data_IF_324127348921
#
_entry.id   IF_324127348921
#
_cell.length_a   1.000
_cell.length_b   1.000
_cell.length_c   1.000
_cell.angle_alpha   90.00
_cell.angle_beta   90.00
_cell.angle_gamma   90.00
#
_symmetry.space_group_name_H-M   'P 1'
#
loop_
_entity.id
_entity.type
_entity.pdbx_description
1 polymer ?
#
# COMPACT_ATOMS: atom_id res chain seq x y z
N UNK A 1 -22.73 80.74 -3.82
CA UNK A 1 -21.69 81.20 -3.92
C UNK A 1 -21.50 81.44 -2.88
N UNK A 2 -19.98 81.29 -2.33
CA UNK A 2 -19.20 80.64 -3.54
C UNK A 2 -18.01 79.31 -2.33
N UNK A 3 -17.78 77.93 -3.11
CA UNK A 3 -16.72 77.95 -3.62
C UNK A 3 -15.95 77.76 -2.83
N UNK A 4 -14.35 76.65 -2.59
CA UNK A 4 -13.59 76.22 -3.98
C UNK A 4 -13.44 74.89 -4.41
N UNK A 5 -13.27 74.67 -5.30
CA UNK A 5 -12.71 73.05 -5.81
C UNK A 5 -11.07 73.73 -6.09
N UNK A 6 -10.58 72.53 -5.79
CA UNK A 6 -9.40 72.50 -6.02
C UNK A 6 -8.83 71.06 -7.03
N UNK A 7 -8.49 71.73 -8.68
CA UNK A 7 -8.03 70.78 -9.44
C UNK A 7 -6.68 70.64 -9.47
N UNK A 8 -6.09 69.56 -9.72
CA UNK A 8 -4.53 70.06 -10.46
C UNK A 8 -4.49 67.76 -10.65
N UNK A 9 -4.95 67.45 -11.58
CA UNK A 9 -4.42 67.02 -13.01
C UNK A 9 -3.11 66.53 -13.40
N UNK A 10 -2.97 65.66 -14.47
CA UNK A 10 -1.67 65.18 -14.72
C UNK A 10 -1.18 63.50 -14.25
N UNK A 11 -1.05 62.82 -14.46
CA UNK A 11 -0.11 62.41 -16.20
C UNK A 11 0.09 61.26 -16.40
N UNK A 12 -0.70 60.38 -17.97
CA UNK A 12 -0.72 58.93 -18.17
C UNK A 12 0.92 59.25 -18.85
N UNK A 13 1.84 58.04 -18.23
CA UNK A 13 3.24 57.60 -18.81
C UNK A 13 3.05 56.20 -18.75
N UNK A 14 3.08 56.26 -20.10
CA UNK A 14 3.84 54.48 -20.75
C UNK A 14 5.33 54.44 -20.32
N UNK A 15 4.99 53.70 -19.63
CA UNK A 15 6.63 52.77 -19.95
C UNK A 15 6.53 51.05 -19.85
N UNK A 16 7.25 51.14 -21.01
CA UNK A 16 7.97 49.98 -21.52
C UNK A 16 8.17 48.77 -20.93
N UNK A 17 7.90 47.79 -20.28
CA UNK A 17 8.91 46.71 -20.36
C UNK A 17 8.62 45.31 -20.69
N UNK A 18 9.37 45.41 -21.69
CA UNK A 18 9.30 43.89 -22.62
C UNK A 18 9.85 42.95 -21.77
N UNK A 19 9.23 41.45 -21.85
CA UNK A 19 9.56 40.02 -21.72
C UNK A 19 10.78 40.25 -21.93
N UNK A 20 11.62 39.89 -20.74
CA UNK A 20 12.74 39.14 -20.55
C UNK A 20 12.93 37.40 -21.09
N UNK A 21 13.13 37.31 -22.50
CA UNK A 21 13.95 35.76 -22.42
C UNK A 21 13.26 34.23 -21.99
N UNK A 22 12.91 33.51 -22.46
CA UNK A 22 12.82 32.44 -23.10
C UNK A 22 14.26 31.88 -21.76
N UNK A 23 13.57 30.31 -20.77
CA UNK A 23 14.10 29.39 -20.86
C UNK A 23 15.57 29.35 -19.82
N UNK A 24 16.02 28.11 -18.65
CA UNK A 24 14.97 26.82 -19.16
C UNK A 24 14.46 26.25 -17.78
N UNK A 25 13.30 25.62 -18.23
CA UNK A 25 12.66 24.95 -17.60
C UNK A 25 12.74 23.18 -18.17
N UNK A 26 13.91 22.86 -18.42
CA UNK A 26 14.56 21.59 -18.65
C UNK A 26 15.21 20.88 -18.16
N UNK A 27 15.67 21.58 -16.28
CA UNK A 27 16.39 20.76 -15.39
C UNK A 27 15.36 20.25 -15.07
N UNK A 28 14.09 20.55 -14.25
CA UNK A 28 13.45 19.86 -12.85
C UNK A 28 12.63 18.92 -13.47
N UNK A 29 12.55 18.72 -14.79
CA UNK A 29 11.68 17.40 -14.92
C UNK A 29 12.41 15.83 -15.51
N UNK A 30 14.34 15.99 -14.89
CA UNK A 30 14.80 14.67 -15.26
C UNK A 30 15.78 14.68 -13.70
N UNK A 31 15.14 14.96 -13.13
CA UNK A 31 15.69 14.72 -11.48
C UNK A 31 14.89 13.66 -10.61
N UNK A 32 14.20 13.60 -10.93
CA UNK A 32 13.01 12.76 -10.05
C UNK A 32 13.52 11.02 -10.42
N UNK A 33 14.37 11.29 -11.61
CA UNK A 33 14.21 9.69 -12.34
C UNK A 33 15.67 9.22 -12.36
N UNK A 34 16.55 10.21 -11.82
CA UNK A 34 17.95 9.93 -11.72
C UNK A 34 18.17 9.98 -10.33
N UNK A 35 17.58 10.40 -9.47
CA UNK A 35 17.50 10.72 -8.17
C UNK A 35 17.09 9.03 -7.57
N UNK A 36 15.92 8.59 -8.26
CA UNK A 36 15.29 7.26 -8.18
C UNK A 36 16.20 6.53 -8.61
N UNK A 37 16.88 6.40 -9.14
CA UNK A 37 18.32 5.52 -9.90
C UNK A 37 19.31 4.73 -9.19
N UNK A 38 19.77 6.09 -8.39
CA UNK A 38 20.55 6.30 -7.68
C UNK A 38 20.39 5.40 -6.33
N UNK A 39 19.35 5.61 -6.13
CA UNK A 39 18.43 5.62 -4.62
C UNK A 39 18.02 3.78 -5.03
N UNK A 40 17.90 3.44 -5.91
CA UNK A 40 17.93 1.56 -6.76
C UNK A 40 18.76 1.42 -7.01
N UNK A 41 19.87 1.87 -7.06
CA UNK A 41 21.22 1.34 -6.62
C UNK A 41 21.69 1.19 -5.80
N UNK A 42 21.50 1.45 -5.19
CA UNK A 42 22.13 1.04 -3.25
C UNK A 42 21.64 -0.08 -2.33
N UNK A 43 20.24 -0.46 -3.52
CA UNK A 43 19.41 -1.34 -2.85
C UNK A 43 20.61 -3.17 -3.61
N UNK A 44 21.61 -2.97 -3.99
CA UNK A 44 22.48 -4.21 -4.82
C UNK A 44 23.47 -4.53 -4.07
N UNK A 45 23.67 -3.60 -2.74
CA UNK A 45 25.00 -3.77 -2.12
C UNK A 45 24.93 -5.23 -1.10
N UNK A 46 23.62 -6.26 -1.55
CA UNK A 46 23.57 -7.27 -0.45
C UNK A 46 22.92 -8.51 -1.72
N UNK A 47 24.02 -9.24 -2.31
CA UNK A 47 23.72 -10.05 -3.25
C UNK A 47 22.61 -11.38 -2.72
N UNK A 48 23.28 -11.50 -1.49
CA UNK A 48 22.59 -12.50 -0.45
C UNK A 48 20.67 -11.90 -0.03
N UNK A 49 20.51 -10.76 0.50
CA UNK A 49 19.13 -10.03 0.36
C UNK A 49 18.69 -10.24 -1.04
N UNK A 50 19.42 -9.97 -2.23
CA UNK A 50 18.79 -9.91 -3.02
C UNK A 50 18.22 -11.25 -3.98
N UNK A 51 19.07 -12.32 -2.84
CA UNK A 51 18.86 -14.13 -3.78
C UNK A 51 17.04 -14.45 -2.93
N UNK A 52 17.44 -13.77 -1.47
CA UNK A 52 16.51 -14.21 -0.67
C UNK A 52 15.06 -13.54 -0.79
N UNK A 53 15.54 -12.51 -1.85
CA UNK A 53 14.10 -11.86 -1.86
C UNK A 53 13.02 -12.14 -3.49
N UNK A 54 14.12 -12.93 -4.21
CA UNK A 54 13.57 -13.58 -5.71
C UNK A 54 13.12 -14.85 -4.72
N UNK A 55 13.48 -15.31 -4.10
CA UNK A 55 13.00 -16.57 -3.69
C UNK A 55 11.74 -16.31 -3.06
N UNK A 56 11.27 -15.95 -1.67
CA UNK A 56 10.11 -14.98 -1.52
C UNK A 56 8.95 -14.21 -3.16
N UNK A 57 9.80 -13.97 -3.79
CA UNK A 57 8.59 -13.52 -4.94
C UNK A 57 7.78 -14.63 -5.89
N UNK A 58 9.14 -15.10 -5.82
CA UNK A 58 8.77 -17.06 -5.99
C UNK A 58 7.81 -17.73 -5.54
N UNK A 59 7.90 -17.72 -4.09
CA UNK A 59 7.36 -18.03 -3.36
C UNK A 59 5.48 -17.58 -3.48
N UNK A 60 5.65 -16.52 -3.06
CA UNK A 60 4.47 -15.72 -3.62
C UNK A 60 3.64 -15.82 -4.83
N UNK A 61 4.58 -15.92 -6.00
CA UNK A 61 3.53 -16.06 -7.33
C UNK A 61 3.35 -17.50 -7.51
N UNK A 62 4.15 -18.44 -6.87
CA UNK A 62 3.17 -19.68 -6.83
C UNK A 62 1.94 -19.73 -6.11
N UNK A 63 2.09 -19.25 -4.87
CA UNK A 63 0.73 -19.20 -3.73
C UNK A 63 0.03 -18.77 -4.46
N UNK A 64 -0.10 -17.17 -5.21
CA UNK A 64 -1.34 -16.43 -5.57
C UNK A 64 -2.04 -17.25 -7.33
N UNK A 65 -0.89 -18.26 -7.54
CA UNK A 65 -1.35 -18.72 -8.79
C UNK A 65 -2.46 -19.98 -8.24
N UNK A 66 -1.73 -20.61 -7.37
CA UNK A 66 -3.02 -21.95 -6.91
C UNK A 66 -4.21 -20.76 -6.23
N UNK A 67 -3.66 -20.20 -5.92
CA UNK A 67 -5.17 -19.02 -5.03
C UNK A 67 -6.14 -18.74 -5.99
N UNK A 68 -5.57 -18.21 -7.05
CA UNK A 68 -6.61 -17.80 -8.20
C UNK A 68 -6.91 -19.20 -9.06
N UNK A 69 -6.54 -20.41 -9.16
CA UNK A 69 -6.33 -21.60 -9.72
C UNK A 69 -7.50 -22.34 -9.05
N UNK A 70 -7.77 -22.35 -7.85
CA UNK A 70 -8.26 -22.75 -7.14
C UNK A 70 -10.11 -21.88 -7.01
N UNK A 71 -9.61 -20.83 -7.11
CA UNK A 71 -10.85 -20.11 -6.90
C UNK A 71 -11.72 -19.89 -8.01
N UNK A 72 -10.76 -19.97 -9.78
CA UNK A 72 -11.35 -19.80 -10.76
C UNK A 72 -12.33 -21.50 -10.78
N UNK A 73 -11.37 -22.44 -10.45
CA UNK A 73 -12.75 -23.94 -10.09
C UNK A 73 -14.12 -24.35 -9.85
N UNK A 74 -13.58 -22.91 -7.92
CA UNK A 74 -14.87 -23.11 -7.42
C UNK A 74 -15.69 -22.04 -8.10
N UNK A 75 -15.72 -21.17 -8.76
CA UNK A 75 -17.08 -20.34 -9.80
C UNK A 75 -17.23 -20.56 -10.92
N UNK A 76 -16.45 -21.54 -11.82
CA UNK A 76 -16.67 -22.67 -13.01
C UNK A 76 -16.04 -21.60 -14.23
N UNK A 77 -15.09 -21.39 -13.65
CA UNK A 77 -14.30 -20.18 -14.85
C UNK A 77 -12.98 -21.24 -14.97
N UNK A 78 -12.56 -21.28 -16.22
CA UNK A 78 -10.56 -21.75 -16.45
C UNK A 78 -9.81 -20.61 -16.23
N UNK A 79 -8.62 -21.58 -15.51
CA UNK A 79 -7.75 -21.21 -15.15
C UNK A 79 -6.26 -21.38 -16.36
N UNK A 80 -5.51 -19.88 -16.42
CA UNK A 80 -4.28 -20.19 -17.24
C UNK A 80 -2.89 -19.14 -17.01
N UNK A 81 -2.11 -20.12 -17.12
CA UNK A 81 -0.76 -19.28 -16.10
C UNK A 81 -0.21 -18.72 -17.37
N UNK A 82 0.28 -17.30 -17.13
CA UNK A 82 0.38 -16.72 -18.60
C UNK A 82 2.18 -16.84 -18.21
N UNK A 83 3.01 -15.41 -18.90
CA UNK A 83 3.93 -15.04 -19.01
C UNK A 83 4.22 -13.90 -17.62
N UNK A 84 5.52 -13.78 -17.19
CA UNK A 84 5.46 -11.93 -16.67
C UNK A 84 4.78 -12.15 -15.06
N UNK A 85 4.54 -13.41 -14.82
CA UNK A 85 3.59 -13.79 -13.19
C UNK A 85 2.08 -13.69 -13.81
N UNK A 86 1.66 -12.88 -15.16
CA UNK A 86 -0.05 -12.87 -14.95
C UNK A 86 -0.92 -14.27 -14.55
N UNK A 87 -1.67 -14.40 -14.44
CA UNK A 87 -3.04 -15.89 -14.59
C UNK A 87 -4.51 -14.55 -15.56
N UNK A 88 -4.32 -16.14 -16.31
CA UNK A 88 -5.75 -15.51 -17.17
C UNK A 88 -6.84 -16.53 -16.21
N UNK A 89 -8.30 -15.63 -16.35
CA UNK A 89 -9.40 -16.41 -15.54
C UNK A 89 -10.60 -16.03 -16.45
N UNK A 90 -11.02 -17.59 -17.13
CA UNK A 90 -12.16 -17.16 -18.43
C UNK A 90 -13.47 -17.37 -17.88
N UNK A 91 -14.75 -17.15 -18.34
CA UNK A 91 -15.95 -17.46 -18.18
C UNK A 91 -16.91 -16.94 -18.76
N UNK A 92 -17.84 -17.58 -19.81
CA UNK A 92 -18.86 -16.84 -20.19
C UNK A 92 -18.12 -15.60 -21.48
N UNK A 93 -16.94 -16.39 -22.05
CA UNK A 93 -16.37 -14.86 -22.51
C UNK A 93 -15.91 -13.65 -22.46
N UNK A 94 -16.15 -13.62 -20.88
CA UNK A 94 -15.13 -12.72 -20.04
C UNK A 94 -13.99 -13.15 -20.11
N UNK A 95 -12.57 -12.43 -19.22
CA UNK A 95 -11.54 -12.61 -19.37
C UNK A 95 -10.92 -11.12 -18.37
N UNK A 96 -10.72 -12.03 -17.19
CA UNK A 96 -10.14 -11.56 -15.81
C UNK A 96 -8.62 -11.63 -15.59
N UNK A 97 -8.02 -10.73 -15.78
CA UNK A 97 -6.66 -11.32 -15.83
C UNK A 97 -5.88 -10.31 -14.16
N UNK A 98 -5.59 -11.34 -13.61
CA UNK A 98 -4.68 -11.08 -11.99
C UNK A 98 -2.72 -11.01 -12.21
N UNK A 99 -2.43 -10.42 -11.38
CA UNK A 99 -0.91 -10.85 -11.27
C UNK A 99 -0.66 -10.85 -9.48
N UNK A 100 -0.38 -11.72 -8.80
CA UNK A 100 -0.53 -12.15 -7.48
C UNK A 100 -1.72 -11.22 -6.94
N UNK A 101 -1.99 -10.47 -6.02
CA UNK A 101 -3.21 -9.80 -5.72
C UNK A 101 -3.99 -8.81 -6.28
N UNK A 102 -2.66 -8.30 -7.70
CA UNK A 102 -3.48 -7.19 -8.17
C UNK A 102 -4.68 -7.84 -9.09
N UNK A 103 -5.87 -6.92 -9.38
CA UNK A 103 -6.93 -7.22 -10.10
C UNK A 103 -7.01 -5.62 -11.14
N UNK A 104 -7.93 -5.54 -11.88
CA UNK A 104 -8.00 -4.60 -12.77
C UNK A 104 -9.10 -3.97 -12.27
N UNK A 105 -9.32 -3.91 -11.26
CA UNK A 105 -10.75 -3.28 -10.62
C UNK A 105 -10.80 -1.38 -10.54
N UNK A 106 -9.42 -0.77 -10.29
CA UNK A 106 -8.85 0.21 -10.08
C UNK A 106 -8.30 0.85 -11.00
N UNK A 107 -8.07 2.27 -11.22
CA UNK A 107 -7.71 3.04 -12.45
C UNK A 107 -6.12 3.28 -12.28
N UNK A 108 -5.20 3.46 -12.25
CA UNK A 108 -3.81 3.56 -12.71
C UNK A 108 -3.42 4.90 -11.74
N UNK A 109 -4.30 5.86 -11.95
CA UNK A 109 -4.39 7.02 -11.07
C UNK A 109 -4.75 6.80 -9.50
N UNK A 110 -5.58 6.26 -9.44
CA UNK A 110 -6.05 6.05 -7.87
C UNK A 110 -5.24 4.96 -7.39
N UNK A 111 -4.81 4.07 -7.98
CA UNK A 111 -3.37 3.34 -7.33
C UNK A 111 -2.76 4.43 -6.91
N UNK A 112 -2.06 5.02 -7.56
CA UNK A 112 -0.90 6.36 -7.35
C UNK A 112 -1.54 6.61 -6.09
N UNK A 113 -2.79 7.71 -6.34
CA UNK A 113 -2.78 9.03 -5.40
C UNK A 113 -3.25 8.05 -4.11
N UNK A 114 -3.57 6.95 -3.56
CA UNK A 114 -3.88 6.49 -2.51
C UNK A 114 -2.66 5.64 -2.46
N UNK A 115 -1.40 5.60 -2.89
CA UNK A 115 0.31 4.79 -3.01
C UNK A 115 0.16 6.14 -2.06
N UNK A 116 0.10 7.40 -1.84
CA UNK A 116 0.89 8.79 -1.77
C UNK A 116 0.08 9.42 -0.23
N UNK A 117 0.63 8.97 0.93
CA UNK A 117 -0.13 8.70 2.29
C UNK A 117 -0.19 10.32 2.62
N UNK A 118 0.26 11.70 2.19
CA UNK A 118 -0.10 12.60 2.71
C UNK A 118 -1.50 13.62 1.93
N UNK A 119 -1.29 13.11 0.80
CA UNK A 119 -2.72 13.08 -0.01
C UNK A 119 -3.96 12.51 -0.08
N UNK A 120 -3.49 11.14 0.53
CA UNK A 120 -4.53 10.30 0.93
C UNK A 120 -5.33 11.13 2.57
N UNK A 121 -4.17 11.63 3.23
CA UNK A 121 -4.46 12.00 4.29
C UNK A 121 -5.20 13.65 4.28
N UNK A 122 -5.04 14.17 3.52
CA UNK A 122 -5.57 15.82 3.38
C UNK A 122 -6.92 15.53 2.47
N UNK A 123 -7.48 14.36 1.81
CA UNK A 123 -8.72 13.64 1.50
C UNK A 123 -9.99 13.38 2.30
N UNK A 124 -8.81 12.95 3.47
CA UNK A 124 -9.58 12.11 4.61
C UNK A 124 -9.97 13.53 5.67
N UNK A 125 -9.14 14.79 5.61
CA UNK A 125 -9.42 15.59 6.38
C UNK A 125 -10.56 16.49 5.65
N UNK A 126 -10.57 16.67 4.29
CA UNK A 126 -11.44 17.56 3.80
C UNK A 126 -13.28 16.89 3.96
N UNK A 127 -13.19 15.60 3.82
CA UNK A 127 -14.23 14.58 4.14
C UNK A 127 -14.59 14.80 5.60
N UNK A 128 -13.76 15.33 6.43
CA UNK A 128 -14.19 15.80 7.61
C UNK A 128 -13.63 14.02 8.90
N UNK A 129 -12.61 13.05 8.21
CA UNK A 129 -12.53 12.02 8.90
C UNK A 129 -10.94 12.66 9.76
N UNK A 130 -10.86 11.59 10.99
CA UNK A 130 -10.10 11.96 11.66
C UNK A 130 -8.79 11.41 11.51
N UNK A 131 -7.98 12.09 10.84
CA UNK A 131 -6.50 11.90 10.70
C UNK A 131 -5.31 11.71 12.12
N UNK A 132 -4.34 10.93 11.40
CA UNK A 132 -2.96 11.24 12.72
C UNK A 132 -2.95 12.37 12.30
N UNK A 133 -1.87 13.38 13.57
CA UNK A 133 -1.34 14.98 13.61
C UNK A 133 -0.25 14.06 12.94
N UNK A 134 -0.11 14.64 11.78
CA UNK A 134 1.20 14.43 10.88
C UNK A 134 2.12 15.57 10.22
N UNK A 135 3.43 15.61 10.30
CA UNK A 135 4.12 16.64 9.06
C UNK A 135 5.01 15.99 7.66
N UNK A 136 4.37 16.34 7.18
CA UNK A 136 5.07 16.16 5.62
C UNK A 136 7.01 16.96 5.78
N UNK A 137 8.22 16.31 5.33
CA UNK A 137 9.27 16.79 5.25
C UNK A 137 10.42 15.92 4.17
N UNK A 138 11.33 16.94 4.15
CA UNK A 138 12.63 15.76 3.36
C UNK A 138 13.73 15.94 4.40
N UNK A 139 14.66 15.49 3.85
CA UNK A 139 16.09 15.25 4.85
C UNK A 139 16.14 17.06 4.65
N UNK A 140 16.28 17.66 3.73
CA UNK A 140 16.68 19.30 3.83
C UNK A 140 16.22 19.98 4.63
N UNK A 141 14.74 19.75 4.87
CA UNK A 141 13.90 20.23 5.75
C UNK A 141 13.20 19.42 7.06
N UNK A 142 14.57 18.42 7.58
CA UNK A 142 14.40 17.56 8.56
C UNK A 142 13.70 18.51 9.98
N UNK A 143 14.09 19.79 10.06
CA UNK A 143 14.20 21.19 11.45
C UNK A 143 12.27 21.00 11.25
N UNK A 144 11.26 20.79 10.48
CA UNK A 144 10.33 20.73 10.69
C UNK A 144 9.44 19.21 11.07
N UNK A 145 10.60 17.95 10.79
CA UNK A 145 9.91 17.02 11.93
C UNK A 145 10.67 17.08 13.42
N UNK A 146 11.61 17.76 13.50
CA UNK A 146 12.35 18.27 15.28
C UNK A 146 11.26 18.62 16.02
N UNK A 147 10.82 19.98 15.53
CA UNK A 147 9.53 20.74 15.93
C UNK A 147 8.41 20.23 15.85
N UNK A 148 8.24 19.39 15.24
CA UNK A 148 7.31 18.28 15.35
C UNK A 148 7.36 17.36 16.47
N UNK A 149 8.61 16.85 16.81
CA UNK A 149 8.44 16.23 18.04
C UNK A 149 8.53 16.83 18.93
N UNK A 150 9.07 18.39 19.07
CA UNK A 150 9.29 18.49 20.39
C UNK A 150 7.73 19.29 20.82
N UNK A 151 7.20 19.48 19.55
CA UNK A 151 5.43 20.37 20.28
C UNK A 151 4.74 18.60 20.29
N UNK A 152 4.88 17.12 20.38
CA UNK A 152 4.16 16.09 20.60
C UNK A 152 4.70 15.36 21.55
N UNK A 153 4.49 15.89 22.84
CA UNK A 153 5.04 14.80 24.03
C UNK A 153 4.47 13.09 23.49
N UNK A 154 5.06 12.12 23.30
CA UNK A 154 4.62 11.04 22.95
C UNK A 154 5.86 9.85 22.01
N UNK A 155 5.73 8.99 21.84
CA UNK A 155 6.22 8.25 20.71
C UNK A 155 5.56 8.38 18.98
N UNK A 156 6.76 9.01 18.18
CA UNK A 156 6.53 9.10 16.86
C UNK A 156 6.43 8.06 15.99
N UNK A 157 6.41 8.35 14.68
CA UNK A 157 6.84 7.17 13.59
C UNK A 157 6.87 7.93 12.35
N UNK A 158 8.37 7.40 11.81
CA UNK A 158 8.97 8.01 10.61
C UNK A 158 8.46 7.00 9.60
N UNK A 159 7.82 7.51 8.39
CA UNK A 159 7.59 6.75 7.17
C UNK A 159 7.59 7.39 6.15
N UNK A 160 8.41 6.77 4.42
CA UNK A 160 8.24 7.58 3.36
C UNK A 160 6.85 7.52 2.68
N UNK A 161 6.89 9.03 2.88
CA UNK A 161 5.32 9.60 2.34
C UNK A 161 4.85 8.51 1.00
N UNK A 162 5.53 7.87 -0.25
CA UNK A 162 5.31 6.85 -1.09
C UNK A 162 5.68 5.89 -1.32
N UNK A 163 5.61 5.06 -1.86
CA UNK A 163 6.00 3.73 -2.28
C UNK A 163 6.43 2.82 -1.27
N UNK A 164 5.66 2.47 -0.14
CA UNK A 164 5.84 2.27 1.16
C UNK A 164 5.02 0.59 1.08
N UNK A 165 4.57 0.36 0.32
CA UNK A 165 3.63 -0.90 0.54
C UNK A 165 4.67 -2.18 1.42
N UNK A 166 3.96 -2.65 2.27
CA UNK A 166 4.68 -3.74 3.10
C UNK A 166 5.68 -3.43 4.23
N UNK A 167 5.60 -1.77 4.66
CA UNK A 167 5.75 -1.49 5.67
C UNK A 167 7.59 -0.88 5.36
N UNK A 168 8.30 -0.95 4.33
CA UNK A 168 9.20 -0.36 4.19
C UNK A 168 9.73 0.63 4.49
N UNK A 169 10.96 1.01 4.95
CA UNK A 169 11.21 2.35 5.48
C UNK A 169 11.16 3.17 6.89
N UNK A 170 10.17 2.08 7.51
CA UNK A 170 8.71 2.87 8.41
C UNK A 170 9.73 2.41 10.08
N UNK A 171 10.22 3.26 11.23
CA UNK A 171 10.59 2.88 12.23
C UNK A 171 9.47 3.55 12.42
N UNK A 172 8.78 3.02 14.40
CA UNK A 172 8.13 3.02 15.15
C UNK A 172 8.97 3.54 16.51
N UNK A 173 8.16 4.05 17.33
CA UNK A 173 8.45 4.41 18.58
C UNK A 173 9.94 5.16 19.07
N UNK A 174 9.88 6.35 18.03
CA UNK A 174 10.72 7.65 17.89
C UNK A 174 11.02 8.04 18.93
N UNK A 175 11.31 8.56 19.99
CA UNK A 175 11.17 9.41 21.31
C UNK A 175 12.18 10.30 21.12
N UNK A 176 13.27 10.76 20.51
CA UNK A 176 14.59 11.62 20.93
C UNK A 176 14.76 11.78 19.47
N UNK A 177 15.90 13.19 19.26
CA UNK A 177 16.23 13.49 18.20
C UNK A 177 16.90 12.79 17.06
N UNK A 178 18.20 12.26 18.06
CA UNK A 178 18.78 11.11 17.25
C UNK A 178 18.25 10.19 17.02
N UNK A 179 17.59 9.32 16.71
CA UNK A 179 16.23 8.18 16.81
C UNK A 179 15.64 8.77 15.39
N UNK A 180 14.97 10.10 15.53
CA UNK A 180 14.56 10.81 14.65
C UNK A 180 15.30 10.99 12.97
N UNK A 181 16.51 11.55 13.65
CA UNK A 181 17.61 11.37 12.66
C UNK A 181 18.44 10.11 12.10
N UNK A 182 17.85 9.64 12.54
CA UNK A 182 18.85 8.05 12.32
C UNK A 182 17.09 7.40 11.43
N UNK A 183 16.04 7.03 12.00
CA UNK A 183 14.76 6.81 11.14
C UNK A 183 14.78 7.56 9.99
N UNK A 184 14.67 9.09 10.20
CA UNK A 184 14.96 10.23 8.72
C UNK A 184 15.77 9.55 7.67
N UNK A 185 17.15 9.14 7.90
CA UNK A 185 18.04 8.56 6.71
C UNK A 185 17.55 7.24 6.61
N UNK A 186 16.88 6.65 7.08
CA UNK A 186 16.87 4.87 6.65
C UNK A 186 15.37 5.39 5.94
N UNK A 187 14.64 6.03 6.18
CA UNK A 187 13.51 6.05 5.38
C UNK A 187 13.71 7.00 3.99
N UNK A 188 14.69 8.01 3.57
CA UNK A 188 15.12 8.38 2.81
C UNK A 188 15.57 7.97 2.03
N UNK A 189 16.01 6.56 2.05
CA UNK A 189 16.56 5.41 1.72
C UNK A 189 14.81 4.73 1.06
N UNK A 190 13.90 5.33 0.74
CA UNK A 190 12.74 4.89 -0.10
C UNK A 190 11.77 5.52 -0.66
N UNK A 191 12.32 7.02 0.13
CA UNK A 191 11.55 8.19 -0.67
C UNK A 191 11.96 9.29 -0.24
N UNK A 192 12.10 10.35 -1.15
CA UNK A 192 12.59 11.52 -0.96
C UNK A 192 11.80 12.26 0.02
N UNK A 193 10.40 11.93 -0.29
CA UNK A 193 9.49 12.95 0.78
C UNK A 193 9.28 11.76 1.99
N UNK A 194 9.11 12.29 3.06
CA UNK A 194 8.86 11.82 4.06
C UNK A 194 7.89 12.32 4.86
N UNK A 195 7.19 11.81 5.94
CA UNK A 195 5.92 11.76 6.80
C UNK A 195 6.49 11.36 8.11
N UNK A 196 6.53 12.46 9.12
CA UNK A 196 6.04 11.99 10.47
C UNK A 196 4.50 12.11 10.91
N UNK A 197 4.76 11.00 11.57
CA UNK A 197 3.20 11.65 12.35
C UNK A 197 3.28 10.68 13.74
N UNK A 198 2.30 11.50 14.63
CA UNK A 198 2.29 10.30 16.00
C UNK A 198 1.85 8.95 16.08
N UNK A 199 2.48 8.53 16.79
CA UNK A 199 2.23 6.59 17.45
C UNK A 199 0.63 6.78 17.66
N UNK A 200 0.21 6.15 17.22
CA UNK A 200 -1.27 5.61 18.11
C UNK A 200 -1.18 4.20 18.35
N UNK A 201 -1.39 4.28 19.63
CA UNK A 201 -1.60 3.08 20.61
C UNK A 201 -2.71 2.15 20.14
N UNK A 202 -2.27 0.86 20.17
CA UNK A 202 -3.39 -0.01 20.15
C UNK A 202 -3.11 -1.41 18.79
N UNK A 203 -4.12 -2.39 18.90
CA UNK A 203 -4.13 -3.76 17.92
C UNK A 203 -3.62 -3.03 15.72
N UNK A 204 -3.31 -3.60 15.75
CA UNK A 204 -3.49 -3.48 13.99
C UNK A 204 -4.49 -4.12 13.03
N UNK A 205 -5.75 -3.55 12.30
CA UNK A 205 -6.80 -4.47 11.84
C UNK A 205 -6.85 -3.55 10.40
N UNK A 206 -7.06 -5.20 9.67
CA UNK A 206 -7.04 -4.67 8.43
C UNK A 206 -8.51 -5.09 7.76
N UNK A 207 -9.78 -4.14 7.47
CA UNK A 207 -10.73 -4.50 6.88
C UNK A 207 -10.84 -4.55 5.54
N UNK A 208 -11.49 -5.41 4.41
CA UNK A 208 -11.27 -5.42 3.05
C UNK A 208 -12.51 -5.11 2.81
N UNK A 209 -13.30 -4.26 1.85
CA UNK A 209 -13.94 -3.91 1.48
C UNK A 209 -14.08 -3.98 -0.58
N UNK A 210 -15.06 -4.71 -0.55
CA UNK A 210 -15.45 -4.38 -2.59
C UNK A 210 -16.61 -4.05 -2.55
N UNK A 211 -16.34 -2.57 -3.53
CA UNK A 211 -17.35 -1.76 -3.74
C UNK A 211 -18.66 -1.42 -2.65
N UNK A 212 -17.56 -0.77 -1.38
CA UNK A 212 -18.31 -0.35 -0.81
C UNK A 212 -18.55 -1.39 0.52
N UNK A 213 -18.68 -2.91 -0.38
CA UNK A 213 -19.29 -3.86 1.08
C UNK A 213 -18.06 -4.46 1.48
N UNK A 214 -18.75 -4.36 2.93
CA UNK A 214 -17.63 -4.77 3.97
C UNK A 214 -17.53 -6.54 3.69
N UNK A 215 -16.29 -6.80 2.89
CA UNK A 215 -16.24 -8.85 2.99
C UNK A 215 -15.68 -9.15 3.82
N UNK A 216 -14.18 -8.55 4.95
CA UNK A 216 -13.63 -9.25 5.80
C UNK A 216 -13.14 -8.84 6.81
N UNK A 217 -12.05 -9.03 8.26
CA UNK A 217 -11.12 -8.39 8.90
C UNK A 217 -10.26 -9.30 9.38
N UNK A 218 -9.21 -8.31 9.85
CA UNK A 218 -8.13 -9.30 10.13
C UNK A 218 -7.47 -8.77 11.46
N UNK A 219 -7.00 -8.87 12.36
CA UNK A 219 -6.15 -8.06 13.33
C UNK A 219 -4.85 -8.84 13.14
N UNK A 220 -3.77 -8.19 12.76
CA UNK A 220 -2.65 -8.67 12.80
C UNK A 220 -1.50 -8.14 14.18
N UNK A 221 -0.76 -9.24 14.50
CA UNK A 221 -0.01 -9.31 15.62
C UNK A 221 1.11 -9.03 15.47
N UNK A 222 2.49 -8.44 16.43
CA UNK A 222 3.54 -8.29 15.75
C UNK A 222 4.18 -9.16 16.04
N UNK A 223 5.47 -9.03 14.72
CA UNK A 223 6.47 -10.74 14.62
C UNK A 223 7.07 -10.86 15.29
N UNK A 224 7.12 -12.10 15.91
CA UNK A 224 7.70 -12.63 17.00
C UNK A 224 8.89 -13.67 16.53
N UNK A 225 10.06 -13.85 17.48
CA UNK A 225 10.82 -14.97 17.37
C UNK A 225 10.52 -16.19 18.67
N UNK A 226 10.83 -17.57 18.79
CA UNK A 226 10.52 -18.11 19.74
C UNK A 226 12.04 -19.03 20.15
N UNK A 227 12.46 -18.56 21.53
CA UNK A 227 14.02 -19.31 21.93
C UNK A 227 13.93 -20.56 21.76
N UNK A 228 14.85 -21.29 21.23
CA UNK A 228 15.40 -22.49 21.25
C UNK A 228 16.56 -22.77 22.24
N UNK A 229 16.98 -22.00 23.25
CA UNK A 229 17.68 -22.28 24.51
C UNK A 229 19.08 -21.91 23.60
N UNK A 230 19.57 -22.04 22.28
CA UNK A 230 20.62 -22.45 21.49
C UNK A 230 21.42 -21.40 20.59
N UNK A 231 20.37 -21.25 19.94
CA UNK A 231 20.55 -19.96 18.74
C UNK A 231 20.15 -18.23 19.21
N UNK A 232 20.82 -17.49 18.60
CA UNK A 232 20.94 -15.90 18.59
C UNK A 232 19.59 -15.88 18.13
N UNK A 233 18.85 -14.58 18.29
CA UNK A 233 17.66 -13.93 17.37
C UNK A 233 18.01 -13.91 16.29
N UNK A 234 19.03 -13.54 15.35
CA UNK A 234 19.38 -13.62 14.17
C UNK A 234 19.83 -14.85 13.60
N UNK A 235 20.32 -15.53 14.34
CA UNK A 235 20.05 -17.71 13.68
C UNK A 235 18.26 -18.11 13.47
N UNK A 236 17.79 -17.00 14.90
CA UNK A 236 15.99 -17.33 14.93
C UNK A 236 15.45 -17.25 13.48
N UNK A 237 15.79 -16.15 13.34
CA UNK A 237 15.01 -15.20 12.16
C UNK A 237 15.52 -15.85 11.22
N UNK A 238 17.06 -16.24 10.54
CA UNK A 238 17.20 -17.06 9.53
C UNK A 238 16.68 -18.81 9.36
N UNK A 239 16.52 -19.06 10.72
CA UNK A 239 15.66 -20.64 10.39
C UNK A 239 14.13 -20.44 10.13
N UNK A 240 13.74 -18.87 10.69
CA UNK A 240 12.02 -18.86 10.53
C UNK A 240 11.99 -18.27 8.89
N UNK A 241 12.68 -17.91 8.62
CA UNK A 241 12.93 -17.75 6.80
C UNK A 241 13.20 -19.01 6.18
N UNK A 242 14.32 -19.56 6.54
CA UNK A 242 14.20 -21.06 5.68
C UNK A 242 12.86 -21.98 5.95
N UNK A 243 12.51 -21.66 6.50
CA UNK A 243 10.93 -22.43 7.31
C UNK A 243 9.44 -21.82 6.33
N UNK A 244 9.83 -20.49 6.07
CA UNK A 244 8.94 -19.77 5.71
C UNK A 244 8.88 -20.05 3.94
N UNK A 245 10.11 -19.92 3.13
CA UNK A 245 10.19 -20.59 2.20
C UNK A 245 10.00 -22.04 2.06
N UNK A 246 9.57 -23.22 2.53
CA UNK A 246 10.34 -24.67 2.11
C UNK A 246 8.71 -25.36 2.81
N UNK A 247 8.15 -24.41 3.96
CA UNK A 247 6.67 -25.15 4.52
C UNK A 247 5.89 -25.13 3.53
N UNK A 248 5.09 -25.96 3.44
CA UNK A 248 3.51 -26.71 2.81
C UNK A 248 2.38 -26.89 4.09
N UNK A 249 1.50 -26.23 3.88
CA UNK A 249 1.26 -24.67 3.49
C UNK A 249 1.69 -23.45 3.84
N UNK A 250 2.05 -22.45 2.83
CA UNK A 250 3.22 -21.28 3.26
C UNK A 250 2.50 -21.16 4.75
N UNK A 251 3.66 -20.09 5.51
CA UNK A 251 3.63 -19.31 6.64
C UNK A 251 3.06 -18.32 6.66
N UNK A 252 4.05 -17.72 5.29
CA UNK A 252 4.14 -15.96 5.14
C UNK A 252 5.10 -15.80 3.72
N UNK A 253 4.63 -15.27 2.96
CA UNK A 253 5.00 -14.55 1.75
C UNK A 253 5.84 -13.59 1.92
N UNK A 254 6.60 -13.39 2.99
CA UNK A 254 7.18 -12.22 3.35
C UNK A 254 8.82 -12.82 4.23
N UNK A 255 10.41 -12.41 3.95
CA UNK A 255 11.13 -12.71 4.53
C UNK A 255 11.04 -11.87 6.14
N UNK A 256 11.02 -12.49 7.06
CA UNK A 256 11.20 -11.75 8.34
C UNK A 256 12.59 -11.15 8.77
N UNK A 257 12.32 -9.67 8.51
CA UNK A 257 13.70 -9.13 8.90
C UNK A 257 14.18 -7.99 10.13
N UNK A 258 15.31 -8.24 10.60
CA UNK A 258 15.73 -7.05 11.62
C UNK A 258 16.27 -5.96 10.92
N UNK A 259 15.58 -5.32 10.63
CA UNK A 259 15.14 -4.15 9.92
C UNK A 259 15.72 -2.59 10.87
N UNK A 260 15.48 -1.51 10.70
CA UNK A 260 15.81 -0.29 11.69
C UNK A 260 14.39 -0.38 12.78
N UNK A 261 13.50 -0.75 12.58
CA UNK A 261 12.80 -0.83 13.85
C UNK A 261 12.79 -1.93 14.64
N UNK A 262 13.36 -3.42 14.38
CA UNK A 262 13.76 -4.55 15.17
C UNK A 262 15.25 -3.92 15.85
N UNK A 263 15.50 -3.48 15.18
CA UNK A 263 16.77 -3.08 15.76
C UNK A 263 17.02 -1.87 16.75
N UNK A 264 15.93 -0.70 16.58
CA UNK A 264 15.60 0.28 17.52
C UNK A 264 14.96 -0.88 19.20
N UNK A 265 13.59 -1.41 18.76
CA UNK A 265 13.25 -2.51 19.84
C UNK A 265 13.78 -3.53 20.58
N UNK A 266 14.72 -4.08 19.54
CA UNK A 266 15.76 -4.85 20.40
C UNK A 266 16.51 -3.82 21.40
N UNK A 267 17.33 -3.50 20.92
CA UNK A 267 17.74 -2.35 21.69
C UNK A 267 17.41 -1.73 22.89
N UNK A 268 16.29 -0.98 23.03
CA UNK A 268 15.26 -0.37 23.77
C UNK A 268 15.05 -1.26 24.56
N UNK A 269 15.02 -2.64 24.84
CA UNK A 269 14.57 -3.71 25.66
C UNK A 269 15.78 -4.55 26.22
N UNK A 270 17.08 -4.17 25.88
CA UNK A 270 18.45 -4.83 26.14
C UNK A 270 19.00 -5.69 25.81
N UNK A 271 18.12 -5.83 24.71
CA UNK A 271 18.29 -7.34 23.85
C UNK A 271 19.29 -6.86 22.40
N UNK A 272 20.03 -8.11 21.80
CA UNK A 272 20.41 -7.71 20.47
C UNK A 272 20.71 -8.92 19.73
N UNK A 273 20.93 -8.82 18.05
CA UNK A 273 20.65 -9.62 17.41
C UNK A 273 21.63 -10.98 17.68
N UNK A 274 22.25 -11.23 18.59
CA UNK A 274 23.20 -11.96 19.22
C UNK A 274 22.71 -12.70 20.90
N UNK A 275 21.73 -11.98 21.24
CA UNK A 275 21.24 -12.50 22.34
C UNK A 275 20.54 -13.54 21.95
N UNK A 276 20.69 -14.52 22.95
CA UNK A 276 20.46 -16.25 22.98
C UNK A 276 19.33 -16.12 23.83
N UNK A 277 17.51 -16.17 23.21
CA UNK A 277 16.46 -16.45 24.32
C UNK A 277 16.64 -17.88 24.89
N UNK A 278 16.16 -18.47 25.93
CA UNK A 278 15.83 -19.33 26.11
C UNK A 278 14.46 -20.10 26.20
N UNK A 279 14.79 -21.61 26.09
CA UNK A 279 13.73 -22.23 24.98
C UNK A 279 12.27 -22.61 25.62
N UNK A 280 11.51 -21.88 24.42
CA UNK A 280 10.41 -21.50 24.87
C UNK A 280 9.52 -19.98 24.58
N UNK A 281 10.90 -18.91 25.58
CA UNK A 281 10.89 -17.79 25.04
C UNK A 281 10.36 -17.32 23.87
N UNK A 282 9.24 -16.49 23.89
CA UNK A 282 8.88 -15.24 23.24
C UNK A 282 8.98 -13.77 22.89
N UNK A 283 10.22 -13.68 21.58
CA UNK A 283 10.76 -12.59 21.87
C UNK A 283 10.43 -11.48 20.78
N UNK A 284 9.57 -10.61 20.74
CA UNK A 284 8.67 -9.87 19.62
C UNK A 284 10.33 -9.46 19.32
N UNK A 285 9.61 -9.31 18.02
CA UNK A 285 11.22 -9.24 16.85
C UNK A 285 11.24 -7.37 16.77
N UNK A 286 10.13 -7.27 16.72
CA UNK A 286 10.23 -5.42 16.05
C UNK A 286 8.09 -4.79 16.19
N UNK A 287 8.45 -3.68 16.46
CA UNK A 287 6.88 -2.87 16.62
C UNK A 287 6.39 -2.84 16.07
N UNK A 288 6.70 -2.69 14.72
CA UNK A 288 5.90 -2.54 13.50
C UNK A 288 5.21 -3.78 12.84
N UNK A 289 4.01 -3.72 12.74
CA UNK A 289 3.19 -4.46 12.29
C UNK A 289 3.09 -4.99 10.86
N UNK A 290 4.48 -5.63 10.39
CA UNK A 290 4.49 -6.34 9.04
C UNK A 290 5.56 -7.55 9.15
N UNK A 291 5.34 -8.09 7.96
CA UNK A 291 6.23 -9.70 8.01
C UNK A 291 6.05 -10.79 8.97
N UNK A 292 4.95 -10.44 9.58
CA UNK A 292 3.39 -11.12 10.32
C UNK A 292 3.54 -13.04 9.33
N UNK A 293 3.54 -13.62 10.41
CA UNK A 293 2.97 -15.18 10.12
C UNK A 293 1.15 -15.09 9.97
N UNK A 294 1.14 -16.61 9.23
CA UNK A 294 -0.44 -17.00 9.38
C UNK A 294 -0.81 -16.77 11.33
N UNK A 295 0.44 -17.65 12.09
CA UNK A 295 -0.35 -17.65 13.66
C UNK A 295 -0.30 -16.09 13.73
N UNK A 296 0.01 -15.32 13.45
CA UNK A 296 -0.33 -13.84 13.64
C UNK A 296 -1.21 -13.15 13.15
N UNK A 297 -2.04 -13.83 12.20
CA UNK A 297 -3.46 -12.87 11.77
C UNK A 297 -4.92 -13.52 12.45
N UNK A 298 -5.54 -13.08 13.12
CA UNK A 298 -6.72 -13.37 13.58
C UNK A 298 -7.70 -13.04 12.72
N UNK A 299 -8.96 -13.70 12.17
CA UNK A 299 -9.63 -13.60 11.26
C UNK A 299 -10.71 -12.57 12.90
N UNK A 300 -10.92 -11.46 12.79
CA UNK A 300 -12.04 -10.89 13.46
C UNK A 300 -13.59 -10.03 13.01
N UNK A 301 -13.75 -10.84 11.93
CA UNK A 301 -14.94 -9.93 11.02
C UNK A 301 -16.06 -9.96 11.71
N UNK A 302 -16.63 -11.23 12.85
CA UNK A 302 -17.57 -11.12 13.63
C UNK A 302 -17.79 -9.67 14.60
N UNK A 303 -16.57 -9.34 15.10
CA UNK A 303 -16.39 -8.73 16.06
C UNK A 303 -16.32 -7.11 15.38
N UNK A 304 -16.23 -6.81 14.35
CA UNK A 304 -15.68 -5.63 14.17
C UNK A 304 -17.44 -4.77 13.94
N UNK A 305 -16.71 -3.88 15.07
CA UNK A 305 -18.37 -2.73 15.47
C UNK A 305 -19.11 -2.17 14.03
N UNK A 306 -20.52 -2.52 13.71
CA UNK A 306 -21.49 -2.03 12.69
C UNK A 306 -21.24 -0.43 12.19
N UNK A 307 -20.86 0.36 13.56
CA UNK A 307 -20.28 1.87 13.24
C UNK A 307 -18.91 2.22 12.26
N UNK A 308 -18.04 1.24 12.82
CA UNK A 308 -16.78 1.11 12.31
C UNK A 308 -17.01 0.53 10.87
N UNK A 309 -17.56 -0.27 10.34
CA UNK A 309 -17.67 -0.95 9.08
C UNK A 309 -18.68 0.33 8.33
N UNK A 310 -19.44 0.70 8.44
CA UNK A 310 -20.05 1.64 8.13
C UNK A 310 -19.43 3.26 7.55
N UNK A 311 -18.57 4.00 8.85
CA UNK A 311 -17.52 5.15 8.59
C UNK A 311 -16.38 4.52 7.37
N UNK A 312 -15.96 3.61 7.31
CA UNK A 312 -15.12 2.85 6.56
C UNK A 312 -15.14 2.67 4.85
N UNK A 313 -16.70 2.28 5.04
CA UNK A 313 -17.46 1.80 3.82
C UNK A 313 -17.88 3.09 2.82
N UNK A 314 -18.19 3.61 3.81
CA UNK A 314 -18.46 5.78 2.94
C UNK A 314 -16.81 6.20 3.17
N UNK A 315 -15.72 6.19 3.70
CA UNK A 315 -14.78 6.25 3.07
C UNK A 315 -13.78 5.69 1.97
N UNK A 316 -14.18 4.11 2.02
CA UNK A 316 -13.19 3.59 0.35
C UNK A 316 -14.37 4.26 -0.88
N UNK A 317 -15.96 4.74 -0.48
CA UNK A 317 -16.76 5.03 -1.90
C UNK A 317 -16.44 6.17 -2.39
N UNK A 318 -16.53 7.52 -1.16
CA UNK A 318 -15.64 8.73 -1.63
C UNK A 318 -14.54 8.96 -1.77
N UNK A 319 -13.50 8.04 -1.35
CA UNK A 319 -12.11 7.85 -2.30
C UNK A 319 -12.36 7.19 -3.54
N UNK A 320 -13.38 6.19 -4.03
CA UNK A 320 -14.10 5.72 -5.27
C UNK A 320 -12.61 4.70 -5.68
N UNK A 321 -12.63 4.05 -4.37
CA UNK A 321 -11.60 2.50 -4.46
C UNK A 321 -12.58 1.76 -4.37
N UNK A 322 -12.66 0.53 -5.93
CA UNK A 322 -13.60 -0.61 -5.76
C UNK A 322 -13.00 -1.73 -4.63
N UNK A 323 -11.56 -1.58 -4.78
CA UNK A 323 -10.58 -3.08 -3.71
C UNK A 323 -10.14 -2.04 -3.11
N UNK A 324 -10.89 -1.93 -1.59
CA UNK A 324 -9.71 -1.33 -0.78
C UNK A 324 -9.71 -2.14 0.56
N UNK A 325 -8.41 -2.11 1.32
CA UNK A 325 -7.77 -2.58 2.76
C UNK A 325 -7.50 -1.24 3.68
N UNK A 326 -8.46 -1.30 4.34
CA UNK A 326 -8.51 -0.18 5.26
C UNK A 326 -7.70 -0.33 6.64
N UNK A 327 -6.61 -0.13 6.61
CA UNK A 327 -5.91 -0.16 7.84
C UNK A 327 -6.24 0.64 9.20
N UNK A 328 -6.33 0.09 10.07
CA UNK A 328 -7.12 0.44 11.23
C UNK A 328 -6.01 0.55 12.67
N UNK A 329 -5.92 1.33 13.64
CA UNK A 329 -5.48 1.09 14.51
C UNK A 329 -5.88 1.74 15.92
N UNK A 330 -6.50 0.51 16.42
CA UNK A 330 -7.47 0.95 17.87
C UNK A 330 -6.84 -0.13 18.64
N UNK A 331 -7.66 -0.03 19.96
CA UNK A 331 -7.40 -0.74 20.88
C UNK A 331 -8.57 -1.64 21.15
N UNK A 332 -9.65 -1.07 20.49
CA UNK A 332 -10.64 -2.28 20.64
C UNK A 332 -11.33 -2.21 19.34
N UNK A 333 -11.53 -3.42 18.27
CA UNK A 333 -12.51 -3.79 17.30
C UNK A 333 -13.87 -3.34 17.29
N UNK A 334 -13.87 -4.06 18.55
CA UNK A 334 -15.54 -4.32 19.01
C UNK A 334 -15.89 -2.61 18.98
N UNK A 335 -15.95 -1.64 19.51
CA UNK A 335 -16.34 -0.18 19.91
C UNK A 335 -16.17 0.39 18.75
N UNK A 336 -17.04 1.27 18.78
CA UNK A 336 -17.22 2.59 17.81
C UNK A 336 -15.47 2.89 17.67
N UNK A 337 -14.94 3.48 16.42
CA UNK A 337 -13.62 4.02 16.29
C UNK A 337 -13.88 5.35 16.08
N UNK A 338 -12.69 6.04 17.07
CA UNK A 338 -12.92 7.60 17.31
C UNK A 338 -12.04 7.94 18.09
N UNK A 339 -11.60 9.23 18.61
CA UNK A 339 -10.92 9.61 19.85
C UNK A 339 -10.09 8.76 20.83
N UNK A 340 -11.01 7.95 21.64
CA UNK A 340 -10.89 7.31 22.68
C UNK A 340 -10.23 5.55 21.93
N UNK A 341 -10.78 5.79 21.03
CA UNK A 341 -10.61 4.01 20.65
C UNK A 341 -9.49 3.70 19.47
N UNK A 342 -9.02 4.93 18.71
CA UNK A 342 -8.70 4.82 17.15
C UNK A 342 -8.93 5.40 16.07
N UNK A 343 -7.76 5.28 15.10
CA UNK A 343 -8.21 6.02 13.66
C UNK A 343 -8.29 4.81 12.52
N UNK A 344 -8.54 5.02 11.31
CA UNK A 344 -7.67 5.09 10.20
C UNK A 344 -7.02 5.17 9.85
N UNK A 345 -5.64 4.41 9.70
CA UNK A 345 -4.40 5.15 9.13
C UNK A 345 -4.31 4.80 7.83
N UNK A 346 -4.39 3.76 6.81
CA UNK A 346 -4.19 3.71 5.79
C UNK A 346 -5.47 3.13 4.93
N UNK A 347 -5.75 3.82 3.93
CA UNK A 347 -6.53 2.98 2.77
C UNK A 347 -5.41 2.51 2.03
N UNK A 348 -5.61 1.27 1.46
CA UNK A 348 -4.14 0.31 0.41
C UNK A 348 -5.70 -0.22 -0.52
N UNK A 349 -4.74 0.12 -1.97
CA UNK A 349 -5.54 -0.22 -2.82
C UNK A 349 -4.74 -2.03 -3.39
N UNK A 350 -5.07 -3.05 -4.28
CA UNK A 350 -4.44 -4.00 -4.16
C UNK A 350 -4.08 -4.36 -3.26
N UNK A 351 -4.74 -4.14 -2.76
CA UNK A 351 -4.84 -4.99 -0.89
C UNK A 351 -4.41 -6.45 -1.10
N UNK A 352 -2.95 -6.74 -0.38
CA UNK A 352 -2.67 -8.17 -0.37
C UNK A 352 -3.52 -9.13 0.22
N UNK A 353 -4.02 -10.34 -0.75
CA UNK A 353 -5.13 -11.18 -0.48
C UNK A 353 -4.83 -11.81 0.66
N UNK A 354 -3.69 -12.62 0.67
CA UNK A 354 -3.08 -13.54 1.40
C UNK A 354 -3.15 -13.18 2.78
N UNK A 355 -3.15 -12.09 3.09
CA UNK A 355 -3.83 -12.03 4.55
C UNK A 355 -4.83 -12.18 4.80
N UNK A 356 -6.04 -12.66 4.46
CA UNK A 356 -7.14 -13.02 4.16
C UNK A 356 -7.08 -14.72 4.18
N UNK A 357 -5.98 -15.14 3.71
CA UNK A 357 -6.37 -16.59 3.57
C UNK A 357 -5.01 -17.28 4.87
N UNK A 358 -3.73 -16.43 4.84
CA UNK A 358 -2.64 -16.97 5.81
C UNK A 358 -2.93 -16.35 7.57
N UNK A 359 -3.80 -17.01 7.82
CA UNK A 359 -4.38 -16.59 9.18
C UNK A 359 -4.39 -17.85 10.09
N UNK A 360 -4.15 -17.46 11.63
CA UNK A 360 -4.12 -18.88 12.63
C UNK A 360 -4.82 -20.00 12.35
N UNK A 361 -6.08 -19.82 12.16
CA UNK A 361 -7.42 -20.25 12.04
C UNK A 361 -7.86 -20.65 10.63
N UNK A 362 -7.56 -21.01 9.51
CA UNK A 362 -8.11 -20.94 8.59
C UNK A 362 -9.40 -21.53 7.97
N UNK A 363 -9.89 -22.65 8.69
CA UNK A 363 -11.65 -22.74 8.48
C UNK A 363 -12.43 -21.22 8.54
N UNK A 364 -11.73 -20.41 9.62
CA UNK A 364 -12.30 -19.16 9.77
C UNK A 364 -12.15 -17.92 8.21
N UNK A 365 -11.33 -18.39 7.58
CA UNK A 365 -11.39 -17.44 6.42
C UNK A 365 -12.29 -17.16 5.36
N UNK A 366 -12.32 -15.55 4.72
CA UNK A 366 -13.29 -15.72 4.15
C UNK A 366 -12.98 -15.87 2.25
N UNK A 367 -13.62 -16.58 1.70
CA UNK A 367 -13.59 -17.06 0.31
C UNK A 367 -12.83 -15.43 -0.50
N UNK A 368 -12.30 -14.34 -0.13
CA UNK A 368 -12.03 -13.36 -0.56
C UNK A 368 -11.63 -13.34 -2.14
N UNK A 369 -10.72 -14.43 -2.85
CA UNK A 369 -10.66 -14.36 -4.89
C UNK A 369 -11.95 -15.13 -5.12
N UNK A 370 -12.67 -15.36 -4.87
CA UNK A 370 -14.02 -16.36 -5.34
C UNK A 370 -15.14 -15.52 -5.06
N UNK A 371 -15.08 -14.51 -3.99
CA UNK A 371 -16.26 -13.41 -4.17
C UNK A 371 -15.56 -11.99 -5.38
N UNK A 372 -14.16 -12.02 -5.43
CA UNK A 372 -14.10 -11.28 -6.44
C UNK A 372 -14.32 -11.52 -7.54
N UNK A 373 -13.96 -12.68 -7.90
CA UNK A 373 -14.26 -13.36 -9.57
C UNK A 373 -15.62 -13.13 -9.73
N UNK A 374 -16.92 -13.78 -8.80
CA UNK A 374 -18.17 -13.48 -9.27
C UNK A 374 -18.08 -12.37 -9.19
N UNK A 375 -17.74 -11.24 -8.40
CA UNK A 375 -18.24 -9.91 -8.55
C UNK A 375 -17.74 -9.12 -9.71
N UNK A 376 -16.67 -9.59 -10.71
CA UNK A 376 -15.54 -9.49 -11.69
C UNK A 376 -16.82 -9.90 -13.08
N UNK A 377 -17.19 -11.06 -13.04
CA UNK A 377 -17.82 -11.56 -13.75
C UNK A 377 -19.06 -11.04 -13.83
N UNK A 378 -19.93 -11.04 -12.51
CA UNK A 378 -21.41 -10.21 -12.54
C UNK A 378 -21.68 -9.15 -13.43
N UNK A 379 -20.82 -8.06 -13.05
CA UNK A 379 -20.57 -6.89 -13.17
C UNK A 379 -19.62 -6.38 -14.60
N UNK A 380 -18.81 -7.30 -14.79
CA UNK A 380 -18.30 -6.90 -16.34
C UNK A 380 -16.63 -6.11 -15.92
N UNK A 381 -16.88 -5.45 -14.40
CA UNK A 381 -15.76 -4.63 -14.29
C UNK A 381 -14.42 -5.44 -14.18
N UNK A 382 -13.48 -5.21 -14.69
CA UNK A 382 -12.02 -5.61 -15.26
C UNK A 382 -12.13 -6.78 -15.60
N UNK A 383 -12.78 -6.63 -16.47
CA UNK A 383 -12.69 -8.05 -16.98
C UNK A 383 -12.69 -7.28 -18.95
N UNK A 384 -11.99 -8.40 -19.50
CA UNK A 384 -11.87 -8.15 -21.25
C UNK A 384 -12.57 -9.23 -22.05
N UNK A 385 -12.84 -8.45 -22.92
CA UNK A 385 -13.49 -9.30 -24.22
C UNK A 385 -12.50 -9.87 -25.37
N UNK A 386 -12.05 -11.28 -25.53
CA UNK A 386 -11.70 -11.27 -26.29
C UNK A 386 -11.66 -12.21 -27.44
N UNK A 387 -13.23 -11.83 -27.79
CA UNK A 387 -13.71 -12.68 -29.14
C UNK A 387 -13.09 -11.83 -30.30
N UNK A 388 -12.89 -13.16 -31.42
CA UNK A 388 -12.02 -12.04 -32.47
C UNK A 388 -12.88 -11.05 -33.03
N UNK A 389 -12.59 -9.89 -33.75
CA UNK A 389 -13.77 -9.41 -33.87
C UNK A 389 -14.62 -10.00 -35.61
N UNK A 390 -15.72 -9.74 -35.68
CA UNK A 390 -16.19 -10.38 -36.77
C UNK A 390 -15.84 -9.25 -37.47
N UNK A 391 -14.49 -9.12 -38.59
CA UNK A 391 -14.60 -8.36 -39.49
C UNK A 391 -15.93 -8.84 -40.64
N UNK A 392 -16.66 -8.21 -40.65
CA UNK A 392 -17.58 -8.55 -41.04
C UNK A 392 -17.31 -9.10 -42.94
N UNK A 393 -17.68 -10.05 -43.16
CA UNK A 393 -17.75 -10.30 -45.05
C UNK A 393 -18.08 -9.11 -46.04
N UNK A 394 -18.58 -8.06 -45.54
CA UNK A 394 -18.80 -6.96 -45.97
C UNK A 394 -17.91 -6.03 -46.72
N UNK A 395 -16.62 -6.75 -46.60
CA UNK A 395 -15.38 -6.29 -47.48
C UNK A 395 -15.74 -6.45 -49.05
N UNK A 396 -17.19 -7.47 -49.32
CA UNK A 396 -16.95 -7.56 -50.71
C UNK A 396 -18.72 -6.27 -51.19
N UNK A 397 -19.70 -5.92 -50.08
CA UNK A 397 -20.20 -4.83 -50.22
C UNK A 397 -19.72 -3.58 -50.84
N UNK A 398 -18.57 -2.70 -49.90
CA UNK A 398 -18.33 -1.46 -49.60
C UNK A 398 -17.45 -1.63 -50.97
N UNK A 399 -16.63 -2.45 -51.87
CA UNK A 399 -16.18 -2.43 -52.61
C UNK A 399 -17.19 -2.14 -54.34
N UNK A 400 -18.13 -2.75 -53.79
CA UNK A 400 -18.99 -2.98 -55.30
C UNK A 400 -19.84 -1.89 -54.68
N UNK A 401 -20.31 -0.93 -53.94
CA UNK A 401 -21.11 -0.16 -53.86
C UNK A 401 -20.30 1.38 -54.36
N UNK A 402 -18.86 0.94 -54.06
CA UNK A 402 -17.53 2.34 -54.34
C UNK A 402 -17.43 2.14 -55.84
N UNK A 403 -17.75 0.95 -56.92
CA UNK A 403 -17.89 0.94 -58.07
C UNK A 403 -19.08 0.92 -58.90
N UNK A 404 -20.16 1.05 -58.37
CA UNK A 404 -21.36 1.03 -58.68
C UNK A 404 -22.14 2.89 -59.42
N UNK A 405 -21.29 3.41 -58.58
CA UNK A 405 -21.17 5.19 -58.29
C UNK A 405 -20.40 6.29 -60.08
N UNK A 406 -19.95 5.70 -60.32
CA UNK A 406 -19.72 6.03 -61.42
C UNK A 406 -19.62 6.04 -62.54
N UNK A 407 -21.30 6.11 -63.09
CA UNK A 407 -21.77 5.71 -63.79
C UNK A 407 -22.71 7.32 -64.20
N UNK A 408 -22.51 8.20 -65.26
CA UNK A 408 -23.28 9.04 -65.79
C UNK A 408 -24.38 9.03 -65.89
N UNK A 409 -25.09 10.50 -64.78
CA UNK A 409 -25.29 11.65 -66.00
C UNK A 409 -25.28 12.92 -65.95
#
# INVERSE_FOLDING_TARGET
MPGSTNNLSRAVAFSSNRPATDRPEMISRVIPHAMNFAYRARRFANIGALVEHLRFTQLRDKYYRQLWSEAAERVGASHGNWRFGFSRITKNGLTIIVRQGEVMLDSHLTLELMGNKSLVYQLMAEMGFRIPHYCSYTMATLKRAEKFLDANPGQIVVKPAAGTGGGRGVTTGITDLAGLKKASRYAARFSPDLVVEQQIAGNSYRLLYLNGKFIDAVRRDQPLVVGDGKSSIRKLVAKQNAHRLHNSPPTALSPLKIDHDASGWLAENALSPSFRPQAGTEVLLKRAVNENSAAQNHNVRKMVHPATILMAASLVDNLGVELAGVDILCRDISKPLGAKNGLISEVNTTPGLHHHYLIANPEMGTRVAETLLEYMFKTGRGTLRLEKPQVAENKKNIVATALSGTGVD
#
